data_IF_139955151993
#
_entry.id   IF_139955151993
#
_cell.length_a   1.000
_cell.length_b   1.000
_cell.length_c   1.000
_cell.angle_alpha   90.00
_cell.angle_beta   90.00
_cell.angle_gamma   90.00
#
_symmetry.space_group_name_H-M   'P 1'
#
loop_
_entity.id
_entity.type
_entity.pdbx_description
1 polymer ?
#
# COMPACT_ATOMS: atom_id res chain seq x y z
N UNK A 1 -2.81 2.13 -8.52
CA UNK A 1 -2.16 0.80 -8.41
C UNK A 1 -0.97 0.64 -7.62
N UNK A 2 -0.47 1.71 -6.88
CA UNK A 2 0.79 2.10 -6.09
C UNK A 2 1.29 0.96 -4.77
N UNK A 3 2.09 0.54 -4.42
CA UNK A 3 2.18 -0.06 -3.14
C UNK A 3 2.36 0.92 -2.17
N UNK A 4 2.05 1.19 -1.15
CA UNK A 4 2.26 1.82 0.04
C UNK A 4 2.54 1.12 1.53
N UNK A 5 3.79 1.76 1.70
CA UNK A 5 4.50 1.31 2.91
C UNK A 5 4.13 2.57 4.49
N UNK A 6 3.69 1.39 5.22
CA UNK A 6 3.31 2.57 6.49
C UNK A 6 4.00 2.16 7.59
N UNK A 7 3.48 2.90 9.00
CA UNK A 7 4.02 2.56 10.23
C UNK A 7 2.86 2.57 11.52
N UNK A 8 2.47 2.17 12.32
CA UNK A 8 1.34 2.10 12.72
C UNK A 8 0.98 3.45 13.23
N UNK A 9 1.66 4.06 13.81
CA UNK A 9 1.58 5.74 14.03
C UNK A 9 1.09 6.38 12.89
N UNK A 10 1.64 6.27 11.74
CA UNK A 10 0.25 6.56 10.16
C UNK A 10 -0.63 6.59 10.08
N UNK A 11 -1.69 6.11 11.30
CA UNK A 11 -2.83 5.17 11.28
C UNK A 11 -3.79 6.71 11.08
N UNK A 12 -3.69 7.32 11.73
CA UNK A 12 -4.25 8.87 12.01
C UNK A 12 -4.50 9.43 10.16
N UNK A 13 -3.34 9.66 9.76
CA UNK A 13 -3.21 10.49 8.53
C UNK A 13 -4.24 9.64 7.10
N UNK A 14 -3.75 8.04 7.29
CA UNK A 14 -4.32 6.88 6.80
C UNK A 14 -5.91 7.01 6.67
N UNK A 15 -6.08 7.19 7.87
CA UNK A 15 -7.57 7.58 8.36
C UNK A 15 -8.58 8.78 7.70
N UNK A 16 -7.89 9.58 7.79
CA UNK A 16 -8.16 11.32 6.94
C UNK A 16 -7.91 10.75 5.00
N UNK A 17 -7.18 10.01 5.14
CA UNK A 17 -6.79 9.53 3.57
C UNK A 17 -7.86 8.62 2.74
N UNK A 18 -8.86 8.15 3.79
CA UNK A 18 -10.05 7.51 3.54
C UNK A 18 -9.39 5.88 3.43
N UNK A 19 -8.22 5.75 3.51
CA UNK A 19 -7.27 4.28 2.94
C UNK A 19 -7.70 3.13 3.93
N UNK A 20 -7.53 3.73 5.46
CA UNK A 20 -7.71 2.82 6.67
C UNK A 20 -8.23 1.67 6.55
N UNK A 21 -9.79 1.53 6.36
CA UNK A 21 -10.56 0.31 6.34
C UNK A 21 -10.08 -0.60 4.95
N UNK A 22 -10.12 -0.06 4.00
CA UNK A 22 -10.06 0.11 2.62
C UNK A 22 -8.24 -0.37 2.24
N UNK A 23 -7.46 -0.84 3.32
CA UNK A 23 -6.27 -1.11 2.95
C UNK A 23 -6.52 -2.91 2.36
N UNK A 24 -5.43 -3.15 1.61
CA UNK A 24 -5.50 -4.83 0.48
C UNK A 24 -4.18 -4.86 0.59
N UNK A 25 -3.36 -5.67 -0.08
CA UNK A 25 -2.35 -6.53 0.23
C UNK A 25 -1.19 -5.75 -0.49
N UNK A 26 -1.95 -4.37 -1.38
CA UNK A 26 -0.70 -3.37 -1.59
C UNK A 26 -0.76 -2.44 -0.69
N UNK A 27 -1.59 -2.64 0.55
CA UNK A 27 -0.48 -1.81 1.99
C UNK A 27 0.02 -2.72 2.97
N UNK A 28 1.23 -2.16 2.99
CA UNK A 28 2.39 -3.43 3.80
C UNK A 28 2.63 -2.37 4.88
N UNK A 29 2.84 -3.07 6.24
CA UNK A 29 3.23 -2.20 7.76
C UNK A 29 4.78 -2.72 7.87
N UNK A 30 5.38 -1.74 8.08
CA UNK A 30 6.64 -1.42 8.62
C UNK A 30 7.12 -1.20 9.95
N UNK A 31 7.31 -2.45 10.41
CA UNK A 31 6.92 -2.62 12.12
C UNK A 31 8.60 -2.51 12.91
N UNK A 32 9.51 -3.25 11.87
CA UNK A 32 10.96 -3.26 12.24
C UNK A 32 11.63 -2.99 11.62
N UNK A 33 13.31 -2.86 11.60
CA UNK A 33 14.06 -2.01 10.90
C UNK A 33 14.31 -2.88 9.47
N UNK A 34 13.92 -3.70 9.43
CA UNK A 34 14.31 -4.96 7.87
C UNK A 34 13.09 -5.05 7.19
N UNK A 35 11.90 -4.26 7.19
CA UNK A 35 11.05 -4.12 6.83
C UNK A 35 10.64 -3.41 5.70
N UNK A 36 11.67 -2.30 5.70
CA UNK A 36 12.30 -1.28 4.69
C UNK A 36 12.42 -2.10 3.74
N UNK A 37 13.11 -2.93 3.82
CA UNK A 37 14.73 -3.57 2.36
C UNK A 37 13.50 -4.68 2.14
N UNK A 38 12.41 -5.49 2.85
CA UNK A 38 11.92 -6.41 1.99
C UNK A 38 10.51 -5.80 1.34
N UNK A 39 10.06 -4.61 1.60
CA UNK A 39 9.09 -4.00 1.08
C UNK A 39 9.94 -3.16 -0.47
N UNK A 40 11.31 -2.81 -0.40
CA UNK A 40 11.54 -2.29 -1.62
C UNK A 40 11.95 -3.30 -2.63
N UNK A 41 12.20 -4.54 -1.76
CA UNK A 41 12.05 -5.91 -2.83
C UNK A 41 10.41 -6.39 -3.40
N UNK A 42 9.49 -5.66 -2.88
CA UNK A 42 8.34 -6.06 -3.15
C UNK A 42 7.82 -4.92 -4.46
N UNK A 43 8.44 -3.99 -4.34
CA UNK A 43 8.20 -3.00 -5.63
C UNK A 43 9.12 -3.65 -6.82
N UNK A 44 9.67 -4.80 -7.11
CA UNK A 44 9.90 -5.69 -8.17
C UNK A 44 9.15 -5.62 -9.38
N UNK A 45 7.78 -5.76 -8.87
CA UNK A 45 6.76 -6.12 -9.40
C UNK A 45 5.83 -4.48 -9.77
N UNK A 46 6.79 -3.53 -9.82
CA UNK A 46 6.18 -2.33 -10.19
C UNK A 46 4.98 -1.26 -9.60
N UNK A 47 3.92 -2.19 -9.65
CA UNK A 47 3.05 -1.70 -9.19
C UNK A 47 1.81 -2.82 -9.08
N UNK A 48 0.89 -2.70 -7.89
CA UNK A 48 -0.13 -3.31 -7.33
C UNK A 48 -1.30 -3.63 -8.56
N UNK A 49 -1.31 -4.34 -9.27
CA UNK A 49 -2.30 -4.31 -10.67
C UNK A 49 -3.47 -4.86 -9.78
N UNK A 50 -3.84 -5.52 -8.61
CA UNK A 50 -4.95 -5.83 -8.61
C UNK A 50 -6.10 -4.53 -8.54
N UNK A 51 -6.08 -3.31 -8.48
CA UNK A 51 -6.69 -2.02 -8.06
C UNK A 51 -7.03 -1.68 -9.59
N UNK A 52 -6.29 -1.69 -10.44
CA UNK A 52 -6.47 -1.75 -11.99
C UNK A 52 -7.90 -1.88 -12.61
N UNK A 53 -8.75 -2.91 -12.60
CA UNK A 53 -10.26 -2.91 -12.91
C UNK A 53 -11.23 -2.32 -11.77
N UNK A 54 -10.70 -1.50 -10.35
CA UNK A 54 -11.22 -0.35 -10.45
C UNK A 54 -11.06 0.90 -9.95
N UNK A 55 -10.56 1.53 -11.00
CA UNK A 55 -10.09 2.28 -11.82
C UNK A 55 -9.78 2.99 -12.77
N UNK A 56 -9.78 1.79 -13.49
CA UNK A 56 -10.73 2.01 -15.15
C UNK A 56 -11.55 1.86 -15.58
N UNK A 57 -12.18 2.88 -15.86
CA UNK A 57 -13.92 2.93 -16.01
C UNK A 57 -13.86 3.04 -17.68
N UNK A 58 -12.83 2.99 -18.46
CA UNK A 58 -12.96 3.43 -19.73
C UNK A 58 -12.97 2.12 -20.76
N UNK A 59 -13.92 1.36 -20.12
CA UNK A 59 -14.43 0.76 -21.05
C UNK A 59 -15.62 0.12 -22.24
#
# INVERSE_FOLDING_TARGET
CKFIGYVDTAGPLMEKAGIWDDKDEGCIVLSKAGDASDFVKSLAKLRHWNREPMVDLDG
#
